data_IF_981178236137
#
_entry.id   IF_981178236137
#
_cell.length_a   1.000
_cell.length_b   1.000
_cell.length_c   1.000
_cell.angle_alpha   90.00
_cell.angle_beta   90.00
_cell.angle_gamma   90.00
#
_symmetry.space_group_name_H-M   'P 1'
#
loop_
_entity.id
_entity.type
_entity.pdbx_description
1 polymer ?
#
# COMPACT_ATOMS: atom_id res chain seq x y z
N UNK A 1 45.62 34.06 0.08
CA UNK A 1 44.37 34.13 0.55
C UNK A 1 43.90 32.65 -0.23
N UNK A 2 43.52 31.83 -0.02
CA UNK A 2 42.95 30.75 -0.49
C UNK A 2 41.59 30.96 -0.85
N UNK A 3 41.17 31.03 -2.05
CA UNK A 3 39.88 31.57 -2.95
C UNK A 3 38.85 30.63 -2.26
N UNK A 4 38.37 30.84 -1.46
CA UNK A 4 37.06 30.25 -1.09
C UNK A 4 36.10 30.20 -1.45
N UNK A 5 35.63 29.03 -2.85
CA UNK A 5 34.58 28.97 -3.44
C UNK A 5 33.63 28.27 -2.63
N UNK A 6 32.46 29.05 -2.86
CA UNK A 6 31.50 29.15 -2.20
C UNK A 6 30.57 28.54 -2.96
N UNK A 7 29.66 27.46 -2.82
CA UNK A 7 28.88 26.36 -3.78
C UNK A 7 27.52 27.76 -3.68
N UNK A 8 26.57 27.43 -4.61
CA UNK A 8 25.70 28.63 -5.37
C UNK A 8 24.26 27.22 -4.58
N UNK A 9 23.51 28.01 -4.12
CA UNK A 9 22.30 27.15 -4.02
C UNK A 9 21.75 26.76 -5.14
N UNK A 10 20.71 25.08 -5.06
CA UNK A 10 20.66 24.74 -6.01
C UNK A 10 19.40 25.83 -6.61
N UNK A 11 18.78 25.01 -7.76
CA UNK A 11 18.20 26.25 -8.83
C UNK A 11 16.73 25.96 -7.88
N UNK A 12 16.56 24.82 -7.63
CA UNK A 12 15.31 25.10 -6.72
C UNK A 12 15.17 25.17 -5.16
N UNK A 13 16.20 25.87 -4.72
CA UNK A 13 16.26 26.16 -3.57
C UNK A 13 14.59 27.46 -3.18
N UNK A 14 14.43 27.99 -3.98
CA UNK A 14 13.20 28.86 -3.96
C UNK A 14 11.66 27.69 -4.36
N UNK A 15 10.23 27.88 -3.65
CA UNK A 15 9.49 27.48 -4.59
C UNK A 15 9.22 27.86 -6.13
N UNK A 16 9.26 28.91 -6.10
CA UNK A 16 9.05 29.62 -7.89
C UNK A 16 10.05 29.29 -8.79
N UNK A 17 11.55 28.26 -8.47
CA UNK A 17 11.91 27.45 -9.22
C UNK A 17 12.13 26.11 -8.98
N UNK A 18 10.81 25.61 -8.17
CA UNK A 18 10.36 24.39 -8.34
C UNK A 18 11.00 23.17 -9.18
N UNK A 19 11.53 22.35 -9.48
CA UNK A 19 11.73 21.53 -10.57
C UNK A 19 10.43 20.85 -10.82
N UNK A 20 9.72 20.40 -11.52
CA UNK A 20 8.67 19.25 -12.29
C UNK A 20 9.00 18.29 -12.69
N UNK A 21 8.39 17.90 -11.87
CA UNK A 21 8.84 16.05 -11.61
C UNK A 21 7.28 15.19 -12.25
N UNK A 22 7.75 14.10 -12.92
CA UNK A 22 6.49 13.35 -13.80
C UNK A 22 5.91 12.90 -12.73
N UNK A 23 4.53 12.48 -12.31
CA UNK A 23 3.81 12.11 -11.74
C UNK A 23 3.20 10.16 -12.15
N UNK A 24 4.43 9.22 -11.67
CA UNK A 24 4.50 7.86 -12.49
C UNK A 24 2.84 7.39 -12.63
N UNK A 25 2.29 7.24 -13.49
CA UNK A 25 1.13 6.34 -13.27
C UNK A 25 1.55 4.68 -13.21
N UNK A 26 0.42 3.93 -12.56
CA UNK A 26 0.96 2.28 -12.58
C UNK A 26 1.82 1.89 -11.08
N UNK A 27 1.77 2.84 -10.44
CA UNK A 27 2.04 1.75 -8.65
C UNK A 27 3.53 2.08 -8.38
N UNK A 28 4.32 2.81 -9.70
CA UNK A 28 5.94 2.34 -9.16
C UNK A 28 6.79 3.40 -10.29
N UNK A 29 7.91 3.33 -9.45
CA UNK A 29 8.75 4.74 -9.63
C UNK A 29 9.34 4.20 -11.02
N UNK A 30 8.81 5.18 -12.36
CA UNK A 30 9.78 4.84 -13.48
C UNK A 30 10.49 5.93 -13.78
N UNK A 31 10.20 7.38 -13.40
CA UNK A 31 10.96 8.13 -13.43
C UNK A 31 10.83 8.54 -11.90
N UNK A 32 12.17 9.54 -11.55
CA UNK A 32 13.16 9.94 -10.49
C UNK A 32 13.16 11.53 -11.30
N UNK A 33 13.15 12.33 -9.79
CA UNK A 33 13.71 13.55 -9.94
C UNK A 33 15.54 13.76 -9.03
N UNK A 34 16.07 14.38 -9.11
CA UNK A 34 17.14 14.41 -8.16
C UNK A 34 17.40 15.83 -7.47
N UNK A 35 17.81 15.46 -6.43
CA UNK A 35 17.80 16.94 -5.51
C UNK A 35 19.33 17.18 -4.69
N UNK A 36 19.77 18.17 -4.21
CA UNK A 36 20.68 18.40 -3.44
C UNK A 36 20.63 19.44 -2.25
N UNK A 37 20.53 19.30 -0.89
CA UNK A 37 20.54 20.24 -0.03
C UNK A 37 21.81 21.22 0.28
N UNK A 38 22.64 20.80 -0.23
CA UNK A 38 23.95 21.64 -0.41
C UNK A 38 24.32 22.94 -0.98
N UNK A 39 24.19 24.18 0.23
CA UNK A 39 23.99 25.83 -0.24
C UNK A 39 22.86 26.11 -0.28
N UNK A 40 21.73 24.82 -0.04
CA UNK A 40 20.01 25.10 -0.16
C UNK A 40 19.56 26.67 1.32
N UNK A 41 19.10 27.03 1.06
CA UNK A 41 18.73 28.26 1.95
C UNK A 41 17.65 28.15 2.38
N UNK A 42 16.74 28.54 3.76
CA UNK A 42 15.71 28.79 4.29
C UNK A 42 14.35 29.26 3.40
N UNK A 43 13.56 28.92 2.55
CA UNK A 43 12.51 29.54 2.13
C UNK A 43 11.35 30.02 3.71
N UNK A 44 10.67 30.86 2.62
CA UNK A 44 9.62 31.61 3.68
C UNK A 44 8.21 31.32 4.05
N UNK A 45 7.91 30.37 2.82
CA UNK A 45 6.29 29.32 3.11
C UNK A 45 6.36 28.88 4.29
N UNK A 46 5.70 28.92 4.79
CA UNK A 46 4.89 28.34 6.31
C UNK A 46 4.89 26.92 6.54
N UNK A 47 5.99 26.39 7.55
CA UNK A 47 5.97 24.95 7.87
C UNK A 47 5.49 24.17 9.40
N UNK A 48 4.96 24.00 9.24
CA UNK A 48 4.12 23.39 10.65
C UNK A 48 4.71 21.75 11.48
N UNK A 49 6.06 21.18 10.43
CA UNK A 49 6.22 20.39 10.35
C UNK A 49 7.54 20.59 11.31
N UNK A 50 8.57 19.35 12.39
CA UNK A 50 8.87 19.20 13.17
C UNK A 50 10.49 19.81 12.04
N UNK A 51 11.52 19.81 12.83
CA UNK A 51 12.85 19.91 12.40
C UNK A 51 13.64 21.32 11.94
N UNK A 52 14.32 21.61 10.99
CA UNK A 52 14.83 23.05 11.00
C UNK A 52 14.96 23.11 9.28
N UNK A 53 13.61 23.52 8.52
CA UNK A 53 13.86 23.97 6.90
C UNK A 53 14.97 24.69 7.07
N UNK A 54 16.05 25.28 7.36
CA UNK A 54 16.51 25.90 6.83
C UNK A 54 17.87 25.68 5.86
N UNK A 55 17.53 24.56 5.07
CA UNK A 55 18.03 24.09 4.20
C UNK A 55 17.49 23.43 2.82
N UNK A 56 16.38 24.35 2.30
CA UNK A 56 15.05 23.18 2.06
C UNK A 56 15.07 23.45 -0.35
N UNK A 57 14.92 22.65 -0.76
CA UNK A 57 14.97 22.63 -1.82
C UNK A 57 13.27 22.19 -2.19
N UNK A 58 13.01 22.76 -3.48
CA UNK A 58 11.44 22.58 -4.03
C UNK A 58 11.04 21.74 -5.82
N UNK A 59 9.91 20.87 -5.20
CA UNK A 59 9.49 19.98 -6.32
C UNK A 59 8.46 20.14 -6.68
N UNK A 60 7.62 20.29 -7.74
CA UNK A 60 6.43 20.32 -8.44
C UNK A 60 6.14 19.31 -9.06
N UNK A 61 4.59 18.60 -9.12
CA UNK A 61 4.27 17.59 -10.03
C UNK A 61 2.53 17.97 -10.22
N UNK A 62 1.80 17.66 -11.42
CA UNK A 62 0.39 17.80 -11.52
C UNK A 62 -0.26 16.24 -10.91
N UNK A 63 -1.35 16.22 -10.36
CA UNK A 63 -1.62 14.64 -9.96
C UNK A 63 -2.22 14.11 -11.26
N UNK A 64 -2.26 12.98 -11.42
CA UNK A 64 -2.98 12.16 -12.47
C UNK A 64 -3.85 11.32 -11.63
N UNK A 65 -3.53 11.24 -10.26
CA UNK A 65 -4.73 10.13 -9.35
C UNK A 65 -4.89 11.31 -8.15
N UNK A 66 -6.44 10.79 -7.57
CA UNK A 66 -6.49 10.78 -6.28
C UNK A 66 -5.16 10.60 -4.90
N UNK A 67 -4.56 9.51 -5.36
CA UNK A 67 -3.56 8.38 -4.36
C UNK A 67 -2.33 8.96 -5.23
N UNK A 68 -1.42 9.42 -4.53
CA UNK A 68 0.02 9.48 -4.91
C UNK A 68 1.05 9.04 -4.16
N UNK A 69 1.55 8.41 -3.50
CA UNK A 69 2.94 7.82 -3.18
C UNK A 69 4.26 8.87 -3.38
N UNK A 70 4.84 9.80 -2.75
CA UNK A 70 5.85 10.49 -2.49
C UNK A 70 7.17 9.59 -2.09
N UNK A 71 8.36 9.40 -2.60
CA UNK A 71 8.95 8.74 -2.31
C UNK A 71 10.96 9.66 -2.39
N UNK A 72 11.35 9.60 -0.87
CA UNK A 72 12.77 10.06 -1.00
C UNK A 72 13.49 8.69 -1.00
N UNK A 73 14.51 8.71 -2.09
CA UNK A 73 15.35 7.44 -1.95
C UNK A 73 16.80 7.78 -2.31
N UNK A 74 17.67 6.98 -2.58
CA UNK A 74 19.31 7.33 -2.43
C UNK A 74 20.04 8.31 -2.60
N UNK A 75 19.18 8.43 -0.84
CA UNK A 75 20.01 9.56 -0.06
C UNK A 75 21.09 9.14 0.60
N UNK A 76 22.58 10.16 -0.01
CA UNK A 76 23.84 10.03 0.32
C UNK A 76 24.26 11.52 0.43
N UNK A 77 24.94 11.29 2.04
CA UNK A 77 25.99 12.49 2.27
C UNK A 77 25.82 12.60 4.17
N UNK A 78 26.09 14.09 4.53
CA UNK A 78 25.92 14.32 5.78
C UNK A 78 25.04 13.79 6.88
N UNK A 79 23.82 13.60 5.66
CA UNK A 79 22.73 12.82 6.89
C UNK A 79 22.11 12.16 6.34
N UNK A 80 21.23 11.13 6.73
CA UNK A 80 20.03 10.65 5.78
C UNK A 80 18.96 10.72 6.30
N UNK A 81 18.51 11.61 7.62
CA UNK A 81 17.37 12.29 7.95
C UNK A 81 16.85 13.59 7.39
N UNK A 82 15.67 13.33 6.53
CA UNK A 82 15.13 13.84 5.68
C UNK A 82 13.60 14.09 5.84
N UNK A 83 13.56 15.30 6.09
CA UNK A 83 11.50 15.66 5.96
C UNK A 83 11.46 16.19 3.95
N UNK A 84 9.58 15.24 3.91
CA UNK A 84 9.06 16.02 3.20
C UNK A 84 7.59 16.71 3.26
N UNK A 85 7.00 17.80 2.84
CA UNK A 85 5.83 18.75 2.97
C UNK A 85 5.28 18.43 1.93
N UNK A 86 4.41 18.59 1.76
CA UNK A 86 3.27 18.43 0.42
C UNK A 86 2.31 20.20 0.97
N UNK A 87 2.33 20.38 -0.53
CA UNK A 87 1.42 21.67 -0.52
C UNK A 87 0.90 21.81 -1.92
N UNK A 88 -0.28 22.38 -1.52
CA UNK A 88 -1.55 22.67 -2.88
C UNK A 88 -1.49 23.85 -2.94
N UNK A 89 -1.67 24.50 -4.63
CA UNK A 89 -1.18 25.24 -5.11
C UNK A 89 -1.14 25.71 -6.11
N UNK A 90 -1.36 26.94 -7.19
CA UNK A 90 -1.27 27.23 -8.31
C UNK A 90 -0.41 27.79 -8.65
N UNK A 91 0.54 28.22 -7.50
CA UNK A 91 1.47 29.46 -7.57
C UNK A 91 2.30 29.11 -5.77
N UNK A 92 3.74 29.77 -5.67
CA UNK A 92 3.94 30.01 -4.44
C UNK A 92 3.48 30.68 -4.06
N UNK A 93 2.65 32.06 -3.72
CA UNK A 93 2.21 32.96 -2.67
C UNK A 93 1.02 32.34 -2.67
N UNK A 94 0.23 31.46 -2.56
CA UNK A 94 -0.70 30.95 -2.06
C UNK A 94 -0.79 28.94 -1.91
N UNK A 95 0.33 28.93 -1.23
CA UNK A 95 0.65 27.34 -0.64
C UNK A 95 -0.20 27.23 0.71
N UNK A 96 -1.35 26.13 0.38
CA UNK A 96 -1.69 25.22 1.43
C UNK A 96 -1.17 24.22 1.80
N UNK A 97 -0.29 24.02 2.87
CA UNK A 97 0.48 22.63 3.64
C UNK A 97 -1.16 21.63 3.99
N UNK A 98 -0.74 19.98 2.72
CA UNK A 98 -1.22 19.26 3.08
C UNK A 98 -1.26 18.54 4.67
N UNK A 99 -0.08 18.09 4.42
CA UNK A 99 0.62 17.25 5.66
C UNK A 99 2.58 17.42 5.50
N UNK A 100 2.82 16.37 6.37
CA UNK A 100 4.49 16.45 7.11
C UNK A 100 5.03 14.85 6.90
N UNK A 101 5.84 14.82 6.28
CA UNK A 101 6.13 13.46 6.87
C UNK A 101 7.50 13.35 7.41
N UNK A 102 7.94 12.76 7.96
CA UNK A 102 9.42 12.49 8.70
C UNK A 102 9.95 11.53 8.50
N UNK A 103 8.80 9.79 7.37
CA UNK A 103 9.19 9.11 6.68
C UNK A 103 9.81 9.47 5.33
N UNK A 104 10.83 8.91 4.52
CA UNK A 104 10.93 8.81 3.43
C UNK A 104 9.81 8.36 2.21
N UNK A 105 8.84 7.97 2.96
CA UNK A 105 7.85 7.20 1.95
C UNK A 105 6.47 7.40 2.53
N UNK A 106 5.84 8.49 1.86
CA UNK A 106 4.30 8.78 2.40
C UNK A 106 3.11 8.70 1.28
N UNK A 107 1.83 8.96 1.92
CA UNK A 107 1.08 8.77 0.68
C UNK A 107 0.30 10.17 0.92
N UNK A 108 -0.46 10.51 -0.09
CA UNK A 108 -1.08 11.89 -0.45
C UNK A 108 -2.32 11.31 -0.96
N UNK A 109 -3.41 11.54 0.26
CA UNK A 109 -4.77 11.22 -0.64
C UNK A 109 -5.52 12.09 -0.75
N UNK A 110 -6.92 12.11 -1.33
CA UNK A 110 -7.58 13.02 -1.67
C UNK A 110 -7.22 14.18 -2.69
N UNK A 111 -5.99 13.72 -3.18
CA UNK A 111 -5.76 15.26 -4.27
C UNK A 111 -6.58 15.07 -5.72
N UNK A 112 -6.64 16.35 -5.95
CA UNK A 112 -7.40 17.00 -7.53
C UNK A 112 -6.57 16.52 -8.08
N UNK A 113 -7.28 15.61 -8.91
CA UNK A 113 -6.85 15.18 -10.63
C UNK A 113 -6.22 16.58 -11.41
N UNK A 114 -5.29 16.60 -11.98
CA UNK A 114 -5.37 17.87 -12.69
C UNK A 114 -4.56 19.27 -12.28
N UNK A 115 -4.37 19.18 -10.40
CA UNK A 115 -3.99 20.24 -10.21
C UNK A 115 -2.58 20.02 -9.58
N UNK A 116 -1.71 21.24 -9.31
CA UNK A 116 -0.42 21.34 -9.40
C UNK A 116 -0.62 20.93 -7.64
N UNK A 117 0.81 20.19 -7.63
CA UNK A 117 1.39 19.64 -5.62
C UNK A 117 2.65 20.21 -5.75
N UNK A 118 3.38 20.82 -4.69
CA UNK A 118 4.26 20.93 -4.11
C UNK A 118 4.99 20.45 -3.63
N UNK A 119 5.88 20.29 -3.47
CA UNK A 119 7.29 19.22 -2.23
C UNK A 119 8.38 19.62 -1.88
N UNK A 120 8.12 20.34 -0.44
CA UNK A 120 9.37 21.08 0.21
C UNK A 120 9.95 19.67 0.65
N UNK A 121 11.43 19.60 0.35
CA UNK A 121 12.37 18.54 1.26
C UNK A 121 13.52 19.26 1.81
N UNK A 122 13.56 19.29 3.11
CA UNK A 122 14.89 19.54 3.64
C UNK A 122 15.49 18.72 4.89
N UNK A 123 16.56 18.61 5.38
CA UNK A 123 17.10 18.04 6.46
C UNK A 123 16.64 18.51 8.00
N UNK A 124 16.70 17.40 8.53
CA UNK A 124 16.22 17.58 10.27
C UNK A 124 16.94 18.65 10.86
N UNK A 125 18.20 18.27 11.09
CA UNK A 125 19.11 19.04 11.55
C UNK A 125 19.47 20.33 11.03
N UNK A 126 19.79 21.42 11.38
CA UNK A 126 19.96 22.64 11.46
C UNK A 126 21.62 22.29 11.06
N UNK A 127 22.02 22.32 10.72
CA UNK A 127 23.49 22.20 10.05
C UNK A 127 24.03 22.44 8.91
N UNK A 128 25.26 23.02 8.48
CA UNK A 128 25.87 23.40 7.27
C UNK A 128 26.25 21.84 6.20
N UNK A 129 25.05 21.57 5.52
CA UNK A 129 25.48 20.25 4.58
C UNK A 129 26.51 20.43 3.50
N UNK A 130 27.97 19.60 3.38
CA UNK A 130 28.69 20.01 2.59
C UNK A 130 28.62 18.87 1.84
N UNK A 131 27.55 17.75 1.89
CA UNK A 131 27.56 16.70 1.01
C UNK A 131 26.19 15.80 1.19
N UNK A 132 25.26 16.33 0.62
CA UNK A 132 24.04 15.45 0.05
C UNK A 132 23.48 15.55 -0.86
N UNK A 133 22.92 14.13 -1.06
CA UNK A 133 22.03 14.26 -2.46
C UNK A 133 21.26 13.11 -2.37
N UNK A 134 20.12 13.47 -3.10
CA UNK A 134 18.80 12.22 -2.98
C UNK A 134 18.10 12.31 -4.32
N UNK A 135 16.88 10.81 -4.22
CA UNK A 135 16.27 10.81 -5.39
C UNK A 135 14.72 11.34 -4.87
N UNK A 136 14.03 11.83 -5.69
CA UNK A 136 12.64 11.68 -5.27
C UNK A 136 11.63 11.81 -6.52
N UNK A 137 10.71 10.75 -5.97
CA UNK A 137 10.05 9.84 -6.90
C UNK A 137 7.94 10.10 -6.26
N UNK A 138 7.26 10.58 -7.57
CA UNK A 138 5.99 10.56 -7.78
C UNK A 138 5.14 9.24 -8.36
N UNK A 139 4.65 8.71 -7.78
CA UNK A 139 4.00 7.77 -8.49
C UNK A 139 2.09 7.81 -8.02
N UNK A 140 1.55 7.23 -8.52
CA UNK A 140 -0.25 6.77 -8.52
C UNK A 140 0.05 5.50 -7.26
N UNK A 141 -0.67 5.86 -6.25
CA UNK A 141 -1.03 4.66 -5.55
C UNK A 141 -2.55 4.13 -5.79
N UNK A 142 -2.52 2.86 -6.32
CA UNK A 142 -3.53 1.96 -7.04
C UNK A 142 -4.77 2.08 -5.71
N UNK A 143 -5.84 2.51 -6.36
CA UNK A 143 -7.09 2.28 -5.04
C UNK A 143 -6.77 0.71 -4.32
N UNK A 144 -7.49 0.94 -3.46
CA UNK A 144 -7.43 -0.49 -2.58
C UNK A 144 -8.42 -1.57 -3.17
N UNK A 145 -8.31 -3.07 -3.25
CA UNK A 145 -9.39 -3.42 -3.77
C UNK A 145 -10.58 -3.43 -2.58
N UNK A 146 -11.98 -3.69 -3.75
CA UNK A 146 -13.53 -3.52 -2.57
C UNK A 146 -13.20 -5.18 -2.03
N UNK A 147 -13.78 -5.17 -0.78
CA UNK A 147 -14.16 -6.54 0.13
C UNK A 147 -15.96 -6.43 0.43
N UNK A 148 -16.85 -7.22 0.39
CA UNK A 148 -18.03 -7.56 1.13
C UNK A 148 -17.96 -9.01 1.47
N UNK A 149 -18.36 -8.97 3.13
CA UNK A 149 -19.23 -10.53 3.60
C UNK A 149 -20.70 -9.94 3.13
N UNK A 150 -21.01 -9.48 2.24
CA UNK A 150 -22.27 -9.21 2.73
C UNK A 150 -23.39 -8.87 1.25
N UNK A 151 -22.44 -8.41 0.12
CA UNK A 151 -22.69 -8.60 -1.42
C UNK A 151 -23.38 -9.86 -1.94
N UNK A 152 -23.22 -10.74 -1.29
CA UNK A 152 -23.15 -12.30 -1.70
C UNK A 152 -23.56 -13.29 -0.78
N UNK A 153 -24.39 -13.92 -0.55
CA UNK A 153 -24.00 -15.25 0.07
C UNK A 153 -23.70 -16.12 0.09
N UNK A 154 -23.06 -16.93 0.44
CA UNK A 154 -22.28 -17.98 0.39
C UNK A 154 -22.31 -19.27 -1.13
N UNK A 155 -24.29 -19.33 -0.64
CA UNK A 155 -24.02 -19.85 -1.79
C UNK A 155 -23.97 -19.02 -3.78
N UNK A 156 -24.65 -17.53 -3.34
CA UNK A 156 -23.96 -17.27 -4.95
C UNK A 156 -22.64 -16.66 -4.66
N UNK A 157 -21.64 -16.60 -3.63
CA UNK A 157 -20.52 -16.97 -3.71
C UNK A 157 -19.64 -17.93 -4.79
N UNK A 158 -20.10 -19.22 -4.63
CA UNK A 158 -20.26 -20.42 -5.46
C UNK A 158 -20.85 -20.58 -6.78
N UNK A 159 -21.81 -19.93 -6.71
CA UNK A 159 -22.98 -20.30 -8.15
C UNK A 159 -22.28 -19.38 -8.91
N UNK A 160 -22.37 -17.85 -8.60
CA UNK A 160 -22.41 -16.59 -9.47
C UNK A 160 -21.03 -16.18 -9.52
N UNK A 161 -20.21 -16.13 -8.45
CA UNK A 161 -19.07 -15.76 -8.75
C UNK A 161 -17.73 -16.26 -8.75
N UNK A 162 -17.60 -17.66 -7.71
CA UNK A 162 -16.41 -18.84 -8.31
C UNK A 162 -16.57 -19.90 -9.57
N UNK A 163 -18.28 -19.99 -9.94
CA UNK A 163 -18.49 -21.10 -11.22
C UNK A 163 -18.57 -20.49 -12.46
N UNK A 164 -19.55 -18.93 -11.93
CA UNK A 164 -20.18 -18.40 -12.97
C UNK A 164 -20.64 -18.94 -14.23
N UNK A 165 -21.03 -19.91 -14.00
CA UNK A 165 -21.82 -20.54 -15.48
C UNK A 165 -23.12 -21.07 -15.84
N UNK A 166 -23.71 -20.60 -17.05
CA UNK A 166 -25.38 -21.13 -16.70
C UNK A 166 -25.62 -22.13 -16.83
N UNK A 167 -24.51 -23.23 -16.81
CA UNK A 167 -24.56 -24.95 -16.64
C UNK A 167 -23.94 -25.10 -15.32
N UNK A 168 -24.08 -24.76 -14.12
CA UNK A 168 -23.68 -24.51 -13.03
C UNK A 168 -24.67 -25.83 -12.34
N UNK A 169 -24.26 -27.08 -11.65
CA UNK A 169 -25.20 -27.81 -11.14
C UNK A 169 -24.43 -27.50 -9.91
N UNK A 170 -24.28 -26.94 -8.66
CA UNK A 170 -23.48 -26.71 -7.56
C UNK A 170 -24.80 -27.44 -6.53
N UNK A 171 -24.45 -27.86 -6.03
CA UNK A 171 -25.12 -28.67 -4.51
C UNK A 171 -24.65 -28.99 -3.19
N UNK A 172 -24.94 -28.79 -2.24
CA UNK A 172 -24.63 -29.21 -0.73
C UNK A 172 -23.73 -28.10 -0.38
N UNK A 173 -23.67 -26.86 -0.75
CA UNK A 173 -22.50 -25.47 -0.45
C UNK A 173 -23.00 -25.69 0.92
N UNK A 174 -21.82 -25.48 1.77
CA UNK A 174 -21.81 -25.41 3.64
C UNK A 174 -20.18 -24.35 3.69
N UNK A 175 -20.41 -23.73 4.67
CA UNK A 175 -19.28 -23.07 5.45
C UNK A 175 -18.98 -23.15 6.51
N UNK A 176 -18.17 -22.68 6.65
CA UNK A 176 -17.24 -22.34 8.16
C UNK A 176 -16.58 -21.25 8.44
N UNK A 177 -16.67 -20.27 9.45
CA UNK A 177 -15.71 -19.59 9.08
C UNK A 177 -15.63 -18.40 10.91
N UNK A 178 -15.07 -17.68 11.03
CA UNK A 178 -14.98 -17.00 12.60
C UNK A 178 -16.56 -16.42 13.00
N UNK A 179 -16.80 -15.89 12.06
CA UNK A 179 -18.74 -15.60 12.43
C UNK A 179 -19.12 -16.92 13.00
N UNK A 180 -18.98 -18.33 12.74
CA UNK A 180 -19.69 -19.20 13.34
C UNK A 180 -19.56 -19.60 14.81
N UNK A 181 -18.38 -18.79 15.42
CA UNK A 181 -17.75 -18.76 16.65
C UNK A 181 -17.59 -17.36 17.54
N UNK A 182 -18.34 -16.41 17.01
CA UNK A 182 -18.50 -15.38 17.23
C UNK A 182 -17.20 -14.72 17.41
N UNK A 183 -16.08 -14.67 16.01
CA UNK A 183 -15.79 -13.82 15.76
C UNK A 183 -15.88 -12.78 14.16
N UNK A 184 -15.12 -12.70 13.95
CA UNK A 184 -15.17 -12.07 12.42
C UNK A 184 -15.20 -13.18 11.13
N UNK A 185 -16.10 -12.75 9.46
CA UNK A 185 -15.92 -13.28 8.98
C UNK A 185 -14.78 -13.52 7.97
N UNK A 186 -14.17 -14.49 7.43
CA UNK A 186 -13.57 -14.82 6.86
C UNK A 186 -13.87 -15.30 5.27
N UNK A 187 -15.08 -15.50 5.27
CA UNK A 187 -15.79 -15.93 3.31
C UNK A 187 -15.94 -14.34 3.12
N UNK A 188 -15.40 -14.13 1.36
CA UNK A 188 -16.57 -12.88 0.80
C UNK A 188 -15.89 -12.91 -0.22
N UNK A 189 -16.62 -11.53 -0.88
CA UNK A 189 -16.31 -11.35 -1.91
C UNK A 189 -15.57 -10.14 -1.83
N UNK A 190 -14.44 -10.05 -3.32
CA UNK A 190 -13.31 -9.29 -3.81
C UNK A 190 -13.79 -8.51 -5.10
N UNK A 191 -13.67 -7.49 -5.14
CA UNK A 191 -13.43 -6.50 -6.73
C UNK A 191 -12.38 -6.05 -6.73
N UNK A 192 -11.73 -5.70 -7.71
CA UNK A 192 -9.91 -5.19 -7.96
C UNK A 192 -10.55 -3.30 -7.63
N UNK A 193 -11.99 -3.04 -7.91
CA UNK A 193 -11.75 -1.61 -7.97
C UNK A 193 -11.05 -0.71 -9.08
N UNK A 194 -10.69 -1.50 -9.69
CA UNK A 194 -9.68 -0.48 -10.79
C UNK A 194 -8.12 -0.55 -9.88
N UNK A 195 -8.06 -1.54 -9.49
CA UNK A 195 -6.65 -1.54 -8.41
C UNK A 195 -5.55 -2.18 -10.02
N UNK A 196 -4.21 -2.48 -9.54
CA UNK A 196 -3.30 -3.61 -10.78
C UNK A 196 -3.87 -5.00 -9.76
N UNK A 197 -4.70 -4.73 -8.73
CA UNK A 197 -4.86 -6.64 -8.39
C UNK A 197 -5.41 -7.37 -9.84
N UNK A 198 -4.94 -8.70 -9.95
CA UNK A 198 -4.69 -9.51 -11.67
C UNK A 198 -5.92 -10.26 -11.58
N UNK A 199 -6.93 -10.51 -10.82
CA UNK A 199 -8.41 -10.65 -10.76
C UNK A 199 -9.40 -9.87 -10.92
N UNK A 200 -10.20 -9.11 -11.53
CA UNK A 200 -11.19 -9.00 -11.47
C UNK A 200 -11.94 -8.68 -10.59
N UNK A 201 -12.31 -9.99 -10.26
CA UNK A 201 -13.48 -10.18 -8.77
C UNK A 201 -13.28 -11.43 -8.65
N UNK A 202 -13.91 -12.06 -7.44
CA UNK A 202 -13.80 -13.37 -6.84
C UNK A 202 -14.36 -13.60 -5.63
N UNK A 203 -14.23 -15.02 -5.20
CA UNK A 203 -14.05 -15.45 -3.79
C UNK A 203 -12.96 -15.36 -2.91
N UNK A 204 -12.82 -14.34 -1.56
CA UNK A 204 -12.11 -14.73 -1.05
C UNK A 204 -11.90 -15.11 0.31
N UNK A 205 -10.99 -15.59 0.78
CA UNK A 205 -10.87 -16.40 1.72
C UNK A 205 -9.50 -15.75 2.84
N UNK A 206 -9.73 -15.43 4.13
CA UNK A 206 -9.05 -15.27 5.11
C UNK A 206 -9.19 -15.97 6.53
N UNK A 207 -7.81 -16.42 6.81
CA UNK A 207 -7.63 -16.82 8.40
C UNK A 207 -8.18 -15.27 9.77
N UNK A 208 -8.82 -14.04 8.85
CA UNK A 208 -9.09 -12.89 9.78
C UNK A 208 -10.14 -12.55 9.25
N UNK A 209 -10.48 -11.07 9.41
CA UNK A 209 -11.86 -10.65 9.02
C UNK A 209 -11.23 -10.21 7.15
N UNK A 210 -12.14 -10.63 6.60
CA UNK A 210 -12.18 -10.71 4.77
C UNK A 210 -12.29 -8.66 4.70
N UNK A 211 -12.69 -8.10 5.61
CA UNK A 211 -12.50 -6.42 5.29
C UNK A 211 -11.41 -5.54 5.53
N UNK A 212 -10.53 -6.57 6.55
CA UNK A 212 -9.00 -6.25 6.46
C UNK A 212 -7.91 -6.73 5.11
N UNK A 213 -8.77 -7.51 4.58
CA UNK A 213 -7.63 -7.46 2.88
C UNK A 213 -7.88 -6.37 2.02
N UNK A 214 -8.41 -5.39 1.96
CA UNK A 214 -8.91 -4.14 1.12
C UNK A 214 -7.13 -3.27 1.11
N UNK A 215 -5.98 -3.42 1.98
CA UNK A 215 -4.91 -2.92 1.65
C UNK A 215 -5.09 -1.41 1.09
N UNK A 216 -4.09 -0.89 0.63
CA UNK A 216 -2.67 -0.98 1.41
C UNK A 216 -2.47 -0.79 2.28
N UNK A 217 -1.92 -2.22 3.72
CA UNK A 217 -1.43 -2.27 4.34
C UNK A 217 -0.68 -1.07 5.91
N UNK A 218 -0.87 -0.66 6.46
CA UNK A 218 0.18 0.10 6.71
C UNK A 218 1.08 -0.22 8.64
N UNK A 219 0.84 -2.21 8.70
CA UNK A 219 1.27 -2.81 9.91
C UNK A 219 0.78 -3.86 9.73
N UNK A 220 1.14 -4.99 10.05
CA UNK A 220 0.68 -6.45 10.15
C UNK A 220 -0.46 -6.15 11.01
N UNK A 221 -1.38 -7.24 10.12
CA UNK A 221 -2.69 -7.17 10.77
C UNK A 221 -2.94 -8.41 11.49
N UNK A 222 -3.13 -8.86 12.76
CA UNK A 222 -3.40 -9.99 13.29
C UNK A 222 -5.39 -10.38 13.61
N UNK A 223 -6.17 -10.34 13.14
CA UNK A 223 -7.56 -11.01 13.36
C UNK A 223 -7.31 -12.24 13.46
N UNK A 224 -8.35 -13.04 14.45
CA UNK A 224 -8.79 -14.54 14.59
C UNK A 224 -8.90 -14.44 15.97
N UNK A 225 -9.60 -15.54 16.09
CA UNK A 225 -9.97 -15.83 17.95
C UNK A 225 -9.72 -17.11 18.44
N UNK A 226 -9.33 -17.36 19.23
CA UNK A 226 -9.10 -18.48 20.24
C UNK A 226 -10.49 -19.91 19.92
N UNK A 227 -11.59 -18.96 20.26
CA UNK A 227 -12.73 -19.66 19.96
C UNK A 227 -12.95 -20.50 18.30
N UNK A 228 -12.30 -19.41 17.18
CA UNK A 228 -12.65 -19.74 15.85
C UNK A 228 -11.39 -20.80 15.53
N UNK A 229 -11.44 -22.90 15.59
CA UNK A 229 -10.87 -23.49 15.38
C UNK A 229 -10.19 -23.62 14.09
N UNK A 230 -9.16 -24.29 13.99
CA UNK A 230 -8.37 -25.06 12.54
C UNK A 230 -9.55 -25.87 12.08
N UNK A 231 -8.40 -26.58 11.39
CA UNK A 231 -9.31 -27.59 10.00
C UNK A 231 -8.12 -29.18 10.39
N UNK A 232 -9.10 -29.89 10.75
CA UNK A 232 -9.18 -31.73 10.81
C UNK A 232 -8.00 -32.22 9.52
N UNK A 233 -9.20 -31.68 8.62
CA UNK A 233 -8.40 -32.47 7.10
C UNK A 233 -6.88 -31.43 7.01
N UNK A 234 -6.67 -30.12 7.22
CA UNK A 234 -5.53 -29.43 6.74
C UNK A 234 -3.99 -30.04 7.99
N UNK A 235 -4.64 -30.87 8.56
CA UNK A 235 -3.50 -31.40 9.77
C UNK A 235 -3.50 -32.87 9.76
N UNK A 236 -4.23 -33.42 9.14
CA UNK A 236 -4.00 -34.95 8.63
C UNK A 236 -3.41 -34.81 7.41
N UNK A 237 -3.03 -34.42 6.75
CA UNK A 237 -2.40 -33.76 5.09
C UNK A 237 -1.25 -33.40 5.11
N UNK A 238 -1.07 -31.89 6.17
CA UNK A 238 0.32 -31.40 6.23
C UNK A 238 1.08 -32.15 7.32
N UNK A 239 2.37 -32.52 6.19
CA UNK A 239 3.18 -33.01 7.27
C UNK A 239 4.04 -32.41 8.69
N UNK A 240 3.70 -33.32 9.72
CA UNK A 240 4.53 -32.10 11.08
C UNK A 240 3.15 -31.76 11.73
N UNK A 241 1.73 -31.47 11.06
CA UNK A 241 1.27 -30.74 12.35
C UNK A 241 0.41 -32.12 12.80
N UNK A 242 -0.36 -31.91 14.14
CA UNK A 242 -1.22 -32.77 14.83
C UNK A 242 -2.59 -32.02 14.72
N UNK A 243 -3.42 -32.91 15.53
CA UNK A 243 -4.69 -32.76 15.78
C UNK A 243 -4.75 -31.19 16.79
N UNK A 244 -5.27 -30.12 16.32
CA UNK A 244 -5.53 -28.55 17.10
C UNK A 244 -4.35 -28.10 17.06
N UNK A 245 -3.21 -28.21 15.59
CA UNK A 245 -1.97 -27.57 15.65
C UNK A 245 -3.02 -25.98 14.66
N UNK A 246 -3.79 -26.37 14.02
CA UNK A 246 -4.10 -25.01 13.06
C UNK A 246 -5.37 -24.58 14.01
N UNK A 247 -5.32 -23.11 13.51
CA UNK A 247 -6.46 -22.29 14.32
C UNK A 247 -7.52 -21.54 13.10
N UNK A 248 -8.30 -20.73 12.97
CA UNK A 248 -9.09 -19.66 12.14
C UNK A 248 -9.30 -20.30 10.89
N UNK A 249 -9.78 -21.45 10.87
CA UNK A 249 -9.69 -22.46 9.21
C UNK A 249 -11.53 -21.36 8.93
N UNK A 250 -11.28 -20.89 7.76
CA UNK A 250 -12.50 -20.40 6.93
C UNK A 250 -12.72 -21.66 6.00
N UNK A 251 -13.47 -22.27 5.97
CA UNK A 251 -13.58 -24.02 4.69
C UNK A 251 -14.94 -23.19 4.23
N UNK A 252 -14.64 -24.07 3.10
CA UNK A 252 -15.99 -23.83 2.05
C UNK A 252 -15.59 -24.98 1.56
N UNK A 253 -17.49 -25.66 1.60
CA UNK A 253 -17.77 -27.04 1.03
C UNK A 253 -18.76 -27.29 -0.01
N UNK A 254 -18.66 -27.86 -1.14
CA UNK A 254 -19.18 -27.95 -1.82
C UNK A 254 -19.32 -29.34 -3.26
N UNK A 255 -20.64 -29.53 -3.71
CA UNK A 255 -20.77 -30.50 -4.69
C UNK A 255 -21.19 -29.95 -6.05
N UNK A 256 -20.47 -29.88 -7.30
CA UNK A 256 -20.30 -30.15 -8.51
C UNK A 256 -20.51 -30.97 -9.40
N UNK A 257 -21.04 -30.31 -10.22
CA UNK A 257 -21.09 -31.46 -11.64
C UNK A 257 -20.38 -30.59 -12.90
N UNK A 258 -19.15 -31.36 -13.00
CA UNK A 258 -18.56 -30.50 -13.86
C UNK A 258 -18.48 -30.61 -15.27
N UNK A 259 -18.72 -30.05 -16.45
CA UNK A 259 -19.07 -30.08 -17.59
C UNK A 259 -18.16 -30.83 -18.89
N UNK A 260 -16.91 -30.68 -18.00
CA UNK A 260 -15.66 -31.18 -18.88
C UNK A 260 -15.16 -32.65 -17.75
N UNK A 261 -14.20 -33.06 -18.06
CA UNK A 261 -12.90 -33.81 -17.40
C UNK A 261 -11.52 -33.32 -17.02
N UNK A 262 -11.53 -31.65 -17.43
CA UNK A 262 -11.13 -30.97 -16.11
C UNK A 262 -11.30 -30.06 -15.69
N UNK A 263 -10.99 -29.63 -14.82
CA UNK A 263 -11.60 -28.23 -13.93
C UNK A 263 -10.16 -27.27 -13.50
N UNK A 264 -10.00 -26.02 -14.07
CA UNK A 264 -9.18 -25.18 -13.50
C UNK A 264 -9.66 -23.98 -12.84
N UNK A 265 -8.43 -23.88 -11.94
CA UNK A 265 -9.17 -22.20 -11.11
C UNK A 265 -7.88 -21.46 -10.82
N UNK A 266 -8.00 -20.10 -10.95
CA UNK A 266 -7.02 -19.52 -10.98
C UNK A 266 -7.06 -18.76 -9.45
N UNK A 267 -5.57 -18.34 -8.68
CA UNK A 267 -6.00 -18.17 -6.97
C UNK A 267 -4.55 -17.56 -7.24
N UNK A 268 -4.43 -16.82 -5.84
CA UNK A 268 -3.79 -16.02 -5.17
C UNK A 268 -3.37 -16.06 -3.96
N UNK A 269 -1.96 -16.95 -2.79
CA UNK A 269 -1.80 -17.01 -1.95
C UNK A 269 -1.30 -15.87 -1.01
N UNK A 270 -1.46 -14.87 -0.50
CA UNK A 270 -1.26 -13.81 0.14
C UNK A 270 -0.69 -14.68 1.65
N UNK A 271 0.10 -13.69 2.49
CA UNK A 271 0.55 -14.25 3.63
C UNK A 271 1.23 -12.42 4.61
N UNK A 272 0.76 -12.24 5.56
CA UNK A 272 1.36 -11.22 6.48
C UNK A 272 2.18 -11.29 6.90
N UNK A 273 2.88 -12.67 7.23
CA UNK A 273 3.97 -13.12 7.88
C UNK A 273 5.17 -12.51 6.52
N UNK A 274 5.40 -12.17 5.67
CA UNK A 274 6.02 -11.96 4.75
C UNK A 274 7.34 -10.56 5.70
N UNK A 275 8.61 -11.00 5.10
CA UNK A 275 9.12 -10.00 5.93
C UNK A 275 9.71 -9.82 7.47
N UNK A 276 8.31 -10.25 8.40
CA UNK A 276 8.35 -10.18 9.77
C UNK A 276 8.58 -11.41 10.59
N UNK A 277 7.26 -12.08 10.25
CA UNK A 277 6.98 -13.11 11.13
C UNK A 277 7.62 -14.42 9.83
N UNK A 278 8.04 -14.60 9.01
CA UNK A 278 7.64 -15.86 8.12
C UNK A 278 8.41 -17.19 8.02
N UNK A 279 9.01 -16.71 9.69
CA UNK A 279 10.02 -18.30 10.03
C UNK A 279 9.01 -18.24 11.44
N UNK A 280 8.01 -17.84 11.73
CA UNK A 280 7.32 -17.75 13.15
C UNK A 280 5.92 -18.46 13.00
N UNK A 281 5.40 -18.16 12.06
CA UNK A 281 4.05 -18.16 11.97
C UNK A 281 3.65 -18.94 10.25
N UNK A 282 2.78 -19.86 10.47
CA UNK A 282 2.87 -20.17 9.14
C UNK A 282 1.37 -20.38 8.47
N UNK A 283 1.06 -19.88 7.65
CA UNK A 283 -0.79 -20.26 6.89
C UNK A 283 -0.39 -21.46 6.09
N UNK A 284 -1.66 -22.31 6.17
CA UNK A 284 -1.74 -23.22 5.29
C UNK A 284 -3.14 -22.88 4.88
N UNK A 285 -2.95 -23.63 3.30
CA UNK A 285 -4.09 -23.90 2.23
C UNK A 285 -3.94 -25.04 1.79
N UNK A 286 -5.66 -25.69 0.92
CA UNK A 286 -5.75 -27.15 0.47
C UNK A 286 -6.82 -26.50 -0.50
N UNK A 287 -7.28 -27.52 -1.47
CA UNK A 287 -8.00 -27.82 -2.01
C UNK A 287 -8.59 -29.11 -2.30
#
# INVERSE_FOLDING_TARGET
>A
NPIQLFACPPENDNCSGAIQIEANDGGECISSGSGTLVAATPSSEANSCDGSADDDVWFQFTAVSENHAISLSNIVGDTLDLYHVLYQGDDCGNLTQIYCSDDENSTANDLSVGENYFVRVYSYTANELSNLTFDICVFTVPPPIFTSTTLYSVEELVTDVLIDSECNQSFNISSSTGSDFGSTNGIGYFESNGSSWPFENGLIMTSGDVANAVGPESGVISDGDYNWPGDADLEAYIPGLNAGDTNNASILEFNFVPVSNNISFDFIFAAEEYGTFQCTFTDAFAF
#
